data_IF_878582738557
#
_entry.id   IF_878582738557
#
_cell.length_a   1.000
_cell.length_b   1.000
_cell.length_c   1.000
_cell.angle_alpha   90.00
_cell.angle_beta   90.00
_cell.angle_gamma   90.00
#
_symmetry.space_group_name_H-M   'P 1'
#
loop_
_entity.id
_entity.type
_entity.pdbx_description
1 polymer ?
#
# COMPACT_ATOMS: atom_id res chain seq x y z
N UNK A 1 -1.73 1.80 3.18
CA UNK A 1 -2.35 0.25 3.46
C UNK A 1 -1.12 0.03 5.27
N UNK A 2 -0.37 0.08 5.24
CA UNK A 2 0.72 -0.12 6.41
C UNK A 2 0.05 0.77 7.58
N UNK A 3 0.06 1.98 7.22
CA UNK A 3 -0.36 3.26 8.30
C UNK A 3 -1.97 2.69 8.95
N UNK A 4 -2.68 2.38 7.99
CA UNK A 4 -3.82 1.60 8.11
C UNK A 4 -3.80 0.91 9.09
N UNK A 5 -2.82 -0.26 8.84
CA UNK A 5 -2.90 -1.18 9.86
C UNK A 5 -2.64 -0.78 11.56
N UNK A 6 -1.00 -0.28 11.05
CA UNK A 6 -0.60 0.75 12.61
C UNK A 6 -1.53 1.00 13.33
N UNK A 7 -2.60 1.70 12.61
CA UNK A 7 -3.84 2.44 13.32
C UNK A 7 -4.77 1.38 13.92
N UNK A 8 -4.99 0.17 13.27
CA UNK A 8 -5.69 -1.24 14.39
C UNK A 8 -6.98 -0.97 12.64
N UNK A 9 -6.84 -0.14 11.58
CA UNK A 9 -8.29 -0.45 11.06
C UNK A 9 -7.84 -1.58 9.65
N UNK A 10 -6.62 -1.73 9.21
CA UNK A 10 -6.19 -2.65 8.25
C UNK A 10 -5.93 -3.73 8.51
N UNK A 11 -6.23 -5.09 8.08
CA UNK A 11 -5.80 -6.42 8.83
C UNK A 11 -5.28 -7.44 7.47
N UNK A 12 -5.33 -7.15 6.55
CA UNK A 12 -4.67 -7.57 5.51
C UNK A 12 -4.98 -6.89 4.27
N UNK A 13 -3.56 -6.93 3.60
CA UNK A 13 -2.86 -6.46 2.51
C UNK A 13 -2.72 -7.52 1.35
N UNK A 14 -3.22 -6.87 0.13
CA UNK A 14 -3.02 -7.45 -0.76
C UNK A 14 -2.01 -6.77 -1.95
N UNK A 15 -0.52 -7.50 -2.56
CA UNK A 15 0.30 -7.11 -3.27
C UNK A 15 0.38 -8.15 -4.19
N UNK A 16 -0.05 -7.89 -5.35
CA UNK A 16 -0.10 -8.02 -6.84
C UNK A 16 0.73 -7.53 -7.90
N UNK A 17 1.84 -8.35 -8.33
CA UNK A 17 2.47 -8.15 -9.80
C UNK A 17 1.62 -8.38 -11.24
N UNK A 18 1.11 -7.92 -11.71
CA UNK A 18 0.21 -8.07 -12.68
C UNK A 18 0.54 -8.38 -14.18
N UNK A 19 0.56 -8.63 -15.09
CA UNK A 19 1.49 -8.86 -16.94
C UNK A 19 1.49 -7.30 -16.70
N UNK A 20 2.65 -7.37 -17.89
CA UNK A 20 2.90 -5.82 -18.07
C UNK A 20 3.62 -5.07 -17.17
N UNK A 21 3.92 -5.47 -15.55
CA UNK A 21 4.88 -4.77 -14.93
C UNK A 21 4.00 -4.01 -13.88
N UNK A 22 2.67 -4.66 -13.72
CA UNK A 22 1.47 -3.50 -13.11
C UNK A 22 1.48 -3.64 -11.94
N UNK A 23 1.66 -3.05 -10.68
CA UNK A 23 1.08 -3.55 -9.36
C UNK A 23 -0.41 -3.01 -8.60
N UNK A 24 -0.60 -4.02 -8.38
CA UNK A 24 -1.94 -3.84 -7.43
C UNK A 24 -1.86 -4.00 -6.02
N UNK A 25 -2.33 -3.01 -5.15
CA UNK A 25 -2.37 -2.97 -3.37
C UNK A 25 -3.85 -3.19 -3.53
N UNK A 26 -4.26 -3.62 -2.71
CA UNK A 26 -5.55 -3.53 -2.08
C UNK A 26 -5.24 -3.89 -0.62
N UNK A 27 -5.92 -3.03 0.27
CA UNK A 27 -6.01 -2.93 1.69
C UNK A 27 -7.37 -2.92 2.28
N UNK A 28 -7.86 -3.96 3.63
CA UNK A 28 -9.34 -3.88 3.76
C UNK A 28 -9.27 -2.78 5.25
N UNK A 29 -8.57 -1.57 5.13
CA UNK A 29 -8.82 -0.51 5.59
C UNK A 29 -10.42 0.00 5.43
N UNK A 30 -10.24 1.85 6.51
CA UNK A 30 -11.09 2.70 6.11
C UNK A 30 -11.82 3.06 4.79
N UNK A 31 -10.78 3.07 3.94
CA UNK A 31 -10.90 3.75 2.89
C UNK A 31 -10.05 4.90 3.03
N UNK A 32 -9.59 5.55 2.28
CA UNK A 32 -9.31 6.70 1.70
C UNK A 32 -10.36 8.13 2.13
N UNK A 33 -10.61 8.93 2.90
CA UNK A 33 -11.75 10.32 2.86
C UNK A 33 -11.67 10.59 1.12
N UNK A 34 -12.84 10.65 1.25
CA UNK A 34 -13.43 10.55 -0.55
C UNK A 34 -14.19 12.12 -0.51
N UNK A 35 -14.53 12.97 0.85
CA UNK A 35 -15.07 14.28 1.11
C UNK A 35 -14.38 15.27 0.55
N UNK A 36 -15.02 16.79 0.47
CA UNK A 36 -14.46 17.95 -0.21
C UNK A 36 -13.45 17.98 0.71
N UNK A 37 -12.23 18.47 0.38
CA UNK A 37 -10.84 18.84 1.29
C UNK A 37 -11.34 20.69 1.51
N UNK A 38 -11.15 20.73 2.59
CA UNK A 38 -11.82 22.01 2.96
C UNK A 38 -11.14 23.40 2.21
N UNK A 39 -9.75 23.48 1.91
CA UNK A 39 -8.77 24.64 2.02
C UNK A 39 -8.73 24.14 -0.17
N UNK A 40 -9.08 22.79 -0.37
CA UNK A 40 -8.25 22.67 -1.53
C UNK A 40 -9.46 22.91 -2.99
N UNK A 41 -10.95 22.50 -2.17
CA UNK A 41 -12.20 21.94 -3.07
C UNK A 41 -12.30 21.08 -3.69
N UNK A 42 -10.95 20.18 -3.65
CA UNK A 42 -11.10 18.97 -4.53
C UNK A 42 -11.50 17.66 -3.21
N UNK A 43 -11.92 16.64 -3.74
CA UNK A 43 -11.65 15.02 -2.83
C UNK A 43 -10.87 15.53 -2.00
N UNK A 44 -10.38 15.30 -0.93
CA UNK A 44 -8.89 14.80 -0.07
C UNK A 44 -8.66 13.45 -0.74
N UNK A 45 -9.21 12.26 -1.37
CA UNK A 45 -9.01 10.99 -2.14
C UNK A 45 -7.63 11.96 -3.23
N UNK A 46 -8.15 12.91 -3.80
CA UNK A 46 -7.18 13.27 -4.95
C UNK A 46 -6.39 14.41 -3.92
N UNK A 47 -6.81 15.07 -2.90
CA UNK A 47 -5.69 15.55 -2.66
C UNK A 47 -4.58 14.76 -2.21
N UNK A 48 -4.50 13.71 -1.71
CA UNK A 48 -3.68 12.91 -1.31
C UNK A 48 -2.49 12.03 -1.86
N UNK A 49 -3.46 12.24 -3.58
CA UNK A 49 -2.37 11.79 -4.54
C UNK A 49 -1.77 12.63 -5.32
N UNK A 50 -2.43 13.98 -5.40
CA UNK A 50 -1.58 15.05 -6.29
C UNK A 50 -1.06 16.05 -5.67
N UNK A 51 -0.95 16.39 -4.20
CA UNK A 51 -0.32 17.74 -3.07
C UNK A 51 1.04 16.57 -2.10
N UNK A 52 2.16 17.48 -2.46
CA UNK A 52 2.85 16.67 -1.61
C UNK A 52 2.25 17.37 0.26
N UNK A 53 3.12 16.38 0.97
CA UNK A 53 2.32 16.96 2.51
C UNK A 53 1.36 16.80 2.88
N UNK A 54 0.38 16.01 1.62
CA UNK A 54 -1.31 15.91 1.81
C UNK A 54 -1.41 14.74 3.16
N UNK A 55 -0.71 13.98 3.44
CA UNK A 55 -0.76 12.79 3.90
C UNK A 55 -1.50 13.07 5.55
N UNK A 56 -2.80 12.06 6.22
CA UNK A 56 -3.22 12.02 7.26
C UNK A 56 -2.53 12.41 8.70
N UNK A 57 -1.19 12.48 8.25
CA UNK A 57 -0.26 13.17 9.48
C UNK A 57 -0.36 14.98 9.87
N UNK A 58 -0.96 15.50 9.15
CA UNK A 58 -0.89 17.06 9.38
C UNK A 58 -2.60 16.97 9.59
N UNK A 59 -3.22 16.93 9.49
CA UNK A 59 -4.69 16.95 10.16
C UNK A 59 -4.83 16.26 10.97
N UNK A 60 -5.60 17.11 12.26
CA UNK A 60 -6.12 16.50 13.86
C UNK A 60 -7.16 15.04 13.62
N UNK A 61 -6.56 14.01 13.32
CA UNK A 61 -7.87 13.33 13.30
C UNK A 61 -6.94 11.88 12.69
N UNK A 62 -5.38 12.52 12.01
CA UNK A 62 -4.93 11.30 11.31
C UNK A 62 -4.37 10.31 12.08
N UNK A 63 -3.36 9.17 11.95
CA UNK A 63 -2.58 8.41 12.29
C UNK A 63 -1.89 9.05 13.36
N UNK A 64 -1.91 8.32 14.68
CA UNK A 64 -1.05 8.22 15.72
C UNK A 64 0.90 7.86 15.78
N UNK A 65 0.45 6.84 14.74
CA UNK A 65 1.50 6.14 14.74
C UNK A 65 1.67 5.85 13.41
N UNK A 66 2.72 6.14 12.27
CA UNK A 66 2.80 6.14 11.14
C UNK A 66 4.20 5.34 11.04
N UNK A 67 4.20 4.38 9.77
CA UNK A 67 5.57 4.20 9.23
C UNK A 67 6.32 5.10 8.61
N UNK A 68 5.68 5.67 7.61
CA UNK A 68 6.21 6.96 6.65
C UNK A 68 6.60 7.68 7.36
N UNK A 69 7.42 8.10 7.07
CA UNK A 69 7.69 10.23 7.98
C UNK A 69 7.32 11.26 7.16
N UNK A 70 7.70 11.09 5.99
CA UNK A 70 7.06 12.48 5.36
C UNK A 70 5.63 12.97 4.61
N UNK A 71 4.86 11.90 4.93
CA UNK A 71 3.26 11.77 4.31
C UNK A 71 3.11 12.10 2.54
N UNK A 72 4.01 11.55 1.50
CA UNK A 72 4.85 11.58 0.41
C UNK A 72 4.34 10.34 -0.29
N UNK A 73 4.43 9.57 0.58
CA UNK A 73 4.36 8.42 -0.62
C UNK A 73 2.99 7.71 -1.69
N UNK A 74 1.76 8.26 -1.51
CA UNK A 74 0.89 8.36 -2.63
C UNK A 74 1.34 9.22 -3.45
N UNK A 75 1.46 10.26 -3.56
CA UNK A 75 2.07 11.53 -4.43
C UNK A 75 2.82 11.68 -5.09
N UNK A 76 4.05 10.67 -4.73
CA UNK A 76 5.33 10.42 -5.29
C UNK A 76 4.77 8.79 -6.18
N UNK A 77 4.41 8.01 -5.46
CA UNK A 77 3.95 6.92 -6.25
C UNK A 77 3.22 7.25 -8.05
N UNK A 78 2.10 8.11 -7.60
CA UNK A 78 1.45 8.49 -8.22
C UNK A 78 2.55 9.39 -10.02
N UNK A 79 3.05 10.46 -8.97
CA UNK A 79 3.90 11.67 -9.96
C UNK A 79 4.83 10.29 -11.09
N UNK A 80 4.84 9.30 -10.23
CA UNK A 80 6.50 8.04 -10.83
C UNK A 80 5.40 7.12 -11.91
N UNK A 81 4.50 7.46 -11.83
CA UNK A 81 3.87 6.21 -12.38
C UNK A 81 3.12 6.84 -13.98
N UNK A 82 3.32 5.97 -14.79
CA UNK A 82 2.66 6.09 -16.45
C UNK A 82 1.53 6.59 -16.50
N UNK A 83 0.76 5.28 -15.36
CA UNK A 83 -0.63 5.42 -14.78
C UNK A 83 -0.65 5.18 -13.60
N UNK A 84 -1.93 5.45 -12.78
CA UNK A 84 -2.43 4.90 -11.68
C UNK A 84 -4.36 4.94 -11.49
N UNK A 85 -4.52 4.16 -11.04
CA UNK A 85 -5.93 3.56 -10.69
C UNK A 85 -6.38 3.42 -8.91
N UNK A 86 -7.13 4.54 -8.69
CA UNK A 86 -7.33 4.31 -7.19
C UNK A 86 -9.50 4.28 -7.17
N UNK A 87 -9.45 3.19 -6.40
CA UNK A 87 -10.31 2.77 -5.82
C UNK A 87 -10.94 3.05 -4.79
N UNK A 88 -11.86 3.48 -4.02
CA UNK A 88 -11.95 3.89 -2.53
C UNK A 88 -13.50 3.02 -2.29
N UNK A 89 -13.54 1.93 -1.59
CA UNK A 89 -15.08 1.67 -0.92
C UNK A 89 -14.87 2.25 0.36
N UNK A 90 -15.68 2.96 0.77
CA UNK A 90 -16.54 3.62 1.80
C UNK A 90 -17.61 2.74 3.10
N UNK A 91 -17.98 1.48 2.27
CA UNK A 91 -19.18 0.83 3.38
C UNK A 91 -20.24 1.65 2.52
N UNK A 92 -20.45 2.19 1.57
CA UNK A 92 -21.33 2.95 1.04
C UNK A 92 -21.59 2.76 -0.70
N UNK A 93 -20.58 3.56 -1.14
CA UNK A 93 -19.92 3.57 -2.95
C UNK A 93 -18.73 3.14 -2.85
N UNK A 94 -18.80 3.27 -3.96
CA UNK A 94 -17.22 2.81 -4.65
C UNK A 94 -16.95 4.02 -5.52
N UNK A 95 -15.88 4.75 -5.40
CA UNK A 95 -15.27 5.63 -5.79
C UNK A 95 -14.30 5.21 -6.74
N UNK A 96 -13.84 5.93 -7.79
CA UNK A 96 -12.85 5.60 -8.90
C UNK A 96 -11.91 7.04 -9.02
N UNK A 97 -11.08 7.05 -9.66
CA UNK A 97 -10.22 8.16 -10.32
C UNK A 97 -8.98 7.67 -10.91
N UNK A 98 -8.70 8.22 -12.35
CA UNK A 98 -7.34 7.65 -13.22
C UNK A 98 -6.54 8.75 -13.24
N UNK A 99 -5.59 8.47 -13.32
CA UNK A 99 -4.27 9.29 -13.16
C UNK A 99 -3.23 8.74 -14.10
N UNK A 100 -3.02 9.80 -14.79
CA UNK A 100 -2.03 9.55 -16.11
C UNK A 100 -0.25 10.90 -15.22
N UNK A 101 0.98 10.18 -15.21
CA UNK A 101 1.98 11.11 -14.58
C UNK A 101 1.77 11.94 -13.29
N UNK A 102 0.83 11.73 -12.27
CA UNK A 102 0.51 12.51 -11.68
C UNK A 102 -0.87 13.28 -12.01
N UNK A 103 -1.30 13.64 -13.21
CA UNK A 103 -2.07 14.00 -13.09
C UNK A 103 -3.43 13.80 -13.38
N UNK A 104 -4.70 14.04 -13.19
CA UNK A 104 -5.71 13.86 -13.66
C UNK A 104 -6.80 14.56 -14.42
N UNK A 105 -7.66 13.90 -15.63
CA UNK A 105 -8.55 14.85 -16.12
C UNK A 105 -9.87 14.79 -16.09
N UNK A 106 -10.82 13.50 -15.05
CA UNK A 106 -11.86 13.63 -14.13
C UNK A 106 -11.36 13.84 -13.01
N UNK A 107 -12.60 14.25 -12.23
CA UNK A 107 -12.46 14.18 -10.42
C UNK A 107 -12.86 12.73 -10.06
N UNK A 108 -12.55 12.66 -9.14
CA UNK A 108 -13.08 11.17 -8.15
C UNK A 108 -14.71 10.90 -8.30
N UNK A 109 -14.83 9.98 -9.01
CA UNK A 109 -16.51 9.53 -8.97
C UNK A 109 -16.84 8.15 -8.22
N UNK A 110 -18.37 8.19 -8.55
CA UNK A 110 -18.97 7.04 -8.03
C UNK A 110 -18.91 6.18 -8.84
N UNK A 111 -19.11 5.20 -8.52
CA UNK A 111 -18.91 4.13 -9.93
C UNK A 111 -19.92 3.10 -9.29
N UNK A 112 -20.53 2.80 -8.04
CA UNK A 112 -20.80 1.58 -7.81
C UNK A 112 -21.48 1.91 -6.20
N UNK A 113 -22.39 1.02 -6.05
CA UNK A 113 -22.67 0.66 -4.40
C UNK A 113 -21.40 -0.31 -3.43
N UNK A 114 -21.24 -0.89 -2.46
CA UNK A 114 -20.60 -1.28 -2.10
C UNK A 114 -21.09 -1.29 0.00
N UNK A 115 -20.68 -2.60 0.62
CA UNK A 115 -20.66 -2.99 1.70
C UNK A 115 -19.32 -2.92 2.47
N UNK A 116 -18.46 -3.29 1.84
CA UNK A 116 -16.96 -3.36 2.10
C UNK A 116 -16.21 -1.69 1.89
N UNK A 117 -15.18 -1.63 2.43
CA UNK A 117 -14.33 -0.52 2.98
C UNK A 117 -12.76 -0.99 2.77
N UNK A 118 -12.22 -0.07 2.12
CA UNK A 118 -10.89 -0.54 1.58
C UNK A 118 -10.36 0.41 0.81
N UNK A 119 -9.13 0.45 -0.13
CA UNK A 119 -8.23 1.15 -0.81
C UNK A 119 -7.80 -0.02 -1.88
N UNK A 120 -8.00 0.23 -3.27
CA UNK A 120 -7.18 -0.47 -4.35
C UNK A 120 -6.55 0.72 -4.91
N UNK A 121 -5.45 0.66 -5.23
CA UNK A 121 -4.51 1.48 -6.25
C UNK A 121 -3.59 0.44 -7.21
N UNK A 122 -3.70 0.98 -8.38
CA UNK A 122 -3.38 -0.14 -9.59
C UNK A 122 -2.48 1.15 -9.97
N UNK A 123 -1.07 0.64 -10.73
CA UNK A 123 0.24 1.84 -11.12
C UNK A 123 1.01 0.78 -11.59
N UNK A 124 1.18 1.45 -13.05
CA UNK A 124 2.68 1.15 -13.73
C UNK A 124 3.25 2.04 -13.38
N UNK A 125 4.65 1.67 -13.67
CA UNK A 125 5.91 2.84 -13.33
C UNK A 125 6.15 3.45 -14.88
N UNK A 126 6.88 4.50 -14.64
CA UNK A 126 6.71 5.56 -16.16
C UNK A 126 8.18 5.00 -16.22
N UNK A 127 7.96 4.18 -17.55
CA UNK A 127 9.25 3.98 -18.31
C UNK A 127 10.39 5.36 -19.01
N UNK A 128 9.43 6.67 -19.02
CA UNK A 128 10.57 7.60 -19.24
C UNK A 128 11.16 8.04 -17.54
N UNK A 129 10.94 7.40 -16.75
CA UNK A 129 11.68 7.89 -15.48
C UNK A 129 12.67 7.25 -14.77
N UNK A 130 11.98 5.19 -15.23
CA UNK A 130 12.97 4.34 -14.94
C UNK A 130 13.34 3.77 -15.92
N UNK A 131 14.95 3.67 -16.04
CA UNK A 131 15.76 2.90 -16.77
C UNK A 131 15.14 1.68 -17.02
N UNK A 132 14.78 0.49 -15.86
CA UNK A 132 14.04 -0.31 -15.92
C UNK A 132 13.08 -0.41 -14.46
N UNK A 133 11.71 -0.78 -15.52
CA UNK A 133 10.41 -1.30 -14.80
C UNK A 133 9.78 -2.35 -14.80
N UNK A 134 10.84 -3.30 -14.83
CA UNK A 134 10.30 -5.03 -14.06
C UNK A 134 10.69 -4.97 -12.95
N UNK A 135 9.64 -5.50 -12.00
CA UNK A 135 9.61 -5.85 -10.79
C UNK A 135 10.60 -7.32 -10.90
N UNK A 136 11.01 -7.18 -9.99
CA UNK A 136 11.64 -8.22 -9.17
C UNK A 136 11.20 -8.62 -7.92
N UNK A 137 10.30 -9.92 -8.16
CA UNK A 137 9.78 -10.44 -7.15
C UNK A 137 10.21 -10.91 -5.41
N UNK A 138 11.86 -11.25 -5.64
CA UNK A 138 12.45 -11.48 -4.62
C UNK A 138 12.45 -10.33 -3.69
N UNK A 139 12.88 -9.49 -4.38
CA UNK A 139 13.19 -7.89 -3.92
C UNK A 139 12.26 -7.62 -3.27
N UNK A 140 10.70 -7.34 -3.62
CA UNK A 140 9.39 -7.16 -2.80
C UNK A 140 9.29 -7.96 -2.08
N UNK A 141 9.51 -9.69 -2.04
CA UNK A 141 8.92 -10.41 -0.84
C UNK A 141 10.14 -10.16 -0.11
N UNK A 142 10.94 -9.88 -0.01
CA UNK A 142 12.37 -9.50 1.31
C UNK A 142 11.61 -8.28 1.70
N UNK A 143 11.21 -7.13 0.87
CA UNK A 143 11.03 -5.70 1.70
C UNK A 143 9.25 -6.16 2.32
N UNK A 144 8.38 -6.75 1.89
CA UNK A 144 6.89 -6.93 2.24
C UNK A 144 7.04 -8.30 3.52
N UNK A 145 8.07 -8.71 3.55
CA UNK A 145 8.91 -9.54 4.94
C UNK A 145 9.21 -8.86 5.96
N UNK A 146 9.71 -8.12 5.63
CA UNK A 146 10.41 -6.72 6.65
C UNK A 146 9.04 -6.41 7.42
N UNK A 147 8.15 -5.46 6.38
CA UNK A 147 6.78 -4.76 6.79
C UNK A 147 6.06 -5.87 8.05
N UNK A 148 5.51 -6.99 7.23
CA UNK A 148 4.92 -8.09 8.10
C UNK A 148 5.56 -8.83 9.48
N UNK A 149 6.88 -8.04 9.60
CA UNK A 149 7.73 -8.78 10.98
C UNK A 149 7.85 -7.14 11.72
N UNK A 150 7.58 -6.10 11.46
CA UNK A 150 7.48 -4.82 11.94
C UNK A 150 5.85 -4.46 12.46
N UNK A 151 4.79 -5.13 11.66
CA UNK A 151 3.84 -4.87 11.99
C UNK A 151 3.31 -6.14 12.12
N UNK A 152 2.93 -6.55 13.44
CA UNK A 152 2.70 -7.78 14.58
C UNK A 152 1.32 -8.27 13.88
N UNK A 153 0.66 -8.96 13.77
CA UNK A 153 -0.27 -9.32 13.19
C UNK A 153 -1.23 -8.97 12.30
N UNK A 154 -0.11 -8.17 11.25
CA UNK A 154 -1.15 -7.87 9.51
C UNK A 154 -0.83 -9.09 9.06
N UNK A 155 -1.62 -9.51 7.79
CA UNK A 155 -1.04 -10.38 6.64
C UNK A 155 -1.26 -9.83 5.63
N UNK A 156 0.20 -10.29 5.00
CA UNK A 156 0.78 -9.21 3.49
C UNK A 156 0.45 -10.65 2.40
N UNK A 157 -0.34 -11.00 1.55
CA UNK A 157 -0.06 -11.28 0.38
C UNK A 157 0.17 -11.01 -0.48
N UNK A 158 1.52 -11.45 -1.10
CA UNK A 158 2.24 -11.21 -2.28
C UNK A 158 1.73 -12.46 -3.20
N UNK A 159 1.59 -12.07 -4.63
CA UNK A 159 1.37 -12.95 -5.58
C UNK A 159 1.86 -12.21 -7.33
N UNK A 160 2.51 -12.75 -7.53
CA UNK A 160 3.32 -12.63 -9.08
C UNK A 160 2.00 -13.43 -10.25
N UNK A 161 1.42 -12.66 -10.69
CA UNK A 161 0.58 -13.45 -12.10
C UNK A 161 1.21 -13.24 -13.18
N UNK A 162 2.82 -12.70 -13.47
CA UNK A 162 3.30 -12.67 -15.04
C UNK A 162 3.54 -13.80 -15.69
N UNK A 163 3.31 -15.18 -14.67
CA UNK A 163 3.73 -15.91 -15.80
C UNK A 163 1.95 -17.02 -15.39
N UNK A 164 1.07 -16.73 -16.42
CA UNK A 164 -0.38 -17.57 -16.03
C UNK A 164 -0.45 -18.85 -15.72
N UNK A 165 1.19 -19.74 -16.91
CA UNK A 165 1.45 -21.06 -15.98
C UNK A 165 2.29 -21.17 -14.64
N UNK A 166 2.84 -20.56 -14.34
CA UNK A 166 3.73 -20.68 -12.92
C UNK A 166 3.15 -19.30 -12.13
N UNK A 167 1.97 -19.58 -11.12
CA UNK A 167 1.97 -18.59 -10.73
C UNK A 167 2.41 -18.68 -9.27
N UNK A 168 3.02 -17.78 -8.40
CA UNK A 168 3.73 -17.51 -7.26
C UNK A 168 2.82 -16.81 -6.69
N UNK A 169 2.88 -17.43 -5.19
CA UNK A 169 2.01 -16.91 -4.08
C UNK A 169 3.21 -17.01 -2.76
N UNK A 170 3.13 -16.31 -2.00
CA UNK A 170 3.28 -16.13 -0.96
C UNK A 170 2.51 -15.14 0.00
N UNK A 171 2.04 -15.84 1.82
CA UNK A 171 1.23 -15.29 2.48
C UNK A 171 2.75 -15.06 4.09
N UNK A 172 2.49 -13.58 4.09
CA UNK A 172 3.67 -13.04 5.31
C UNK A 172 2.56 -12.68 6.30
N UNK A 173 3.06 -13.17 7.30
CA UNK A 173 1.51 -13.26 8.78
C UNK A 173 2.55 -13.94 10.03
N UNK A 174 3.35 -12.50 10.51
CA UNK A 174 3.71 -12.67 11.82
C UNK A 174 3.46 -12.03 13.02
N UNK A 175 2.95 -13.01 14.13
CA UNK A 175 2.01 -12.36 15.64
C UNK A 175 2.97 -12.18 16.00
N UNK A 176 4.34 -12.40 16.40
CA UNK A 176 5.18 -12.41 17.41
C UNK A 176 6.39 -10.76 17.11
N UNK A 177 5.69 -10.51 15.94
CA UNK A 177 6.53 -9.08 15.25
C UNK A 177 8.24 -9.08 15.44
N UNK A 178 8.44 -8.01 16.03
CA UNK A 178 10.23 -7.73 16.21
C UNK A 178 10.76 -9.19 16.93
N UNK A 179 10.23 -9.68 17.97
CA UNK A 179 10.68 -11.16 18.31
C UNK A 179 11.28 -12.70 17.14
N UNK A 180 9.78 -12.47 16.16
CA UNK A 180 10.55 -13.13 15.49
C UNK A 180 10.91 -13.09 14.10
N UNK A 181 10.91 -11.53 13.72
CA UNK A 181 11.82 -11.10 12.98
C UNK A 181 13.57 -11.25 13.29
N UNK A 182 14.17 -11.21 14.78
CA UNK A 182 14.96 -11.58 14.79
C UNK A 182 15.71 -13.31 15.30
N UNK A 183 14.11 -14.25 15.55
CA UNK A 183 14.61 -15.36 15.41
C UNK A 183 14.69 -15.95 13.92
N UNK A 184 13.86 -15.21 12.90
CA UNK A 184 14.15 -15.31 11.38
C UNK A 184 15.24 -14.60 11.04
N UNK A 185 16.09 -14.08 11.61
CA UNK A 185 17.55 -13.38 11.46
C UNK A 185 18.31 -14.64 11.47
N UNK A 186 18.54 -14.94 12.75
CA UNK A 186 18.80 -15.85 13.16
C UNK A 186 19.46 -17.26 12.98
N UNK A 187 18.21 -17.45 12.11
CA UNK A 187 17.61 -18.95 11.28
C UNK A 187 19.51 -19.94 10.70
N UNK A 188 20.27 -19.13 10.65
CA UNK A 188 21.52 -19.10 9.32
C UNK A 188 22.44 -18.90 10.30
N UNK A 189 22.43 -18.60 11.14
CA UNK A 189 23.68 -17.37 12.58
C UNK A 189 23.61 -18.92 13.67
N UNK A 190 24.83 -18.72 14.34
CA UNK A 190 24.95 -19.59 15.62
C UNK A 190 24.97 -18.18 16.54
N UNK A 191 23.54 -17.85 17.22
CA UNK A 191 23.37 -17.07 18.03
C UNK A 191 24.02 -17.33 19.77
N UNK A 192 24.32 -16.19 20.24
CA UNK A 192 24.49 -16.49 21.35
C UNK A 192 23.40 -17.48 22.72
N UNK A 193 22.38 -16.84 22.34
CA UNK A 193 21.00 -16.91 23.30
C UNK A 193 19.85 -17.73 22.11
N UNK A 194 19.50 -18.84 22.68
CA UNK A 194 18.85 -19.52 21.95
C UNK A 194 17.16 -18.85 21.87
N UNK A 195 16.93 -17.97 22.91
CA UNK A 195 15.76 -16.80 22.52
C UNK A 195 16.52 -15.40 22.32
N UNK A 196 15.62 -14.30 21.91
CA UNK A 196 16.11 -13.63 21.47
C UNK A 196 15.44 -12.58 22.83
N UNK A 197 16.24 -12.08 23.49
CA UNK A 197 16.02 -11.01 24.80
C UNK A 197 15.32 -9.39 24.27
N UNK A 198 14.22 -9.50 25.20
CA UNK A 198 13.35 -8.39 24.48
C UNK A 198 13.18 -7.05 26.01
#
# INVERSE_FOLDING_TARGET
AIDEALAGYCTEIIVDILEGNIIRVVDNGRGIPTGIHPKEGISAATVVYTILHAGGKFGGGGYKVSGGLHGVGASVVNALSESLDLTVENGEHIFFQHFERGHYKEELKIIGDTKKTGTTVVFKPDPEIFEDTVFDYDTLLTRLREQAFLNAGIKIILTDYRDPENIVQETLHYEGGIKSFVQHLNKTKNPIHEEPIY
#
